data_IF_399233230407
#
_entry.id   IF_399233230407
#
_cell.length_a   1.000
_cell.length_b   1.000
_cell.length_c   1.000
_cell.angle_alpha   90.00
_cell.angle_beta   90.00
_cell.angle_gamma   90.00
#
_symmetry.space_group_name_H-M   'P 1'
#
loop_
_entity.id
_entity.type
_entity.pdbx_description
1 polymer ?
#
# COMPACT_ATOMS: atom_id res chain seq x y z
N UNK A 1 13.74 -3.28 4.48
CA UNK A 1 13.59 -2.10 5.16
C UNK A 1 12.34 -1.66 5.38
N UNK A 2 11.72 -1.58 3.90
CA UNK A 2 9.96 -0.84 4.06
C UNK A 2 9.01 -2.11 4.23
N UNK A 3 9.23 -3.49 3.82
CA UNK A 3 8.24 -4.31 4.45
C UNK A 3 8.14 -4.47 5.91
N UNK A 4 9.62 -4.26 6.77
CA UNK A 4 9.12 -4.20 8.24
C UNK A 4 8.75 -2.86 8.78
N UNK A 5 9.08 -1.89 7.82
CA UNK A 5 8.43 -0.36 8.12
C UNK A 5 6.65 -0.70 8.51
N UNK A 6 6.63 -1.34 7.24
CA UNK A 6 4.83 -1.59 6.93
C UNK A 6 4.75 -2.78 7.88
N UNK A 7 4.94 -3.77 7.76
CA UNK A 7 4.86 -5.19 9.07
C UNK A 7 4.45 -4.00 10.47
N UNK A 8 5.33 -3.31 11.47
CA UNK A 8 4.92 -2.68 12.21
C UNK A 8 3.43 -1.19 12.46
N UNK A 9 3.83 -0.93 11.53
CA UNK A 9 2.37 -0.10 10.56
C UNK A 9 1.54 -0.65 10.50
N UNK A 10 1.40 -1.88 10.05
CA UNK A 10 0.06 -2.64 10.12
C UNK A 10 -0.64 -3.03 11.24
N UNK A 11 0.15 -3.27 12.65
CA UNK A 11 -0.34 -3.58 13.85
C UNK A 11 -0.98 -2.39 14.27
N UNK A 12 -0.57 -1.41 13.93
CA UNK A 12 -1.26 0.28 14.59
C UNK A 12 -2.95 0.00 14.20
N UNK A 13 -3.20 -1.17 12.93
CA UNK A 13 -5.14 -0.67 12.45
C UNK A 13 -5.14 0.48 11.26
N UNK A 14 -4.05 0.93 11.06
CA UNK A 14 -3.99 1.98 10.29
C UNK A 14 -4.82 2.04 8.88
N UNK A 15 -4.47 0.82 8.27
CA UNK A 15 -4.97 0.56 7.13
C UNK A 15 -6.53 0.35 7.03
N UNK A 16 -7.04 -0.82 7.80
CA UNK A 16 -8.44 -0.88 8.46
C UNK A 16 -8.89 0.38 8.64
N UNK A 17 -8.19 1.62 9.67
CA UNK A 17 -9.11 2.75 9.51
C UNK A 17 -9.17 3.77 8.61
N UNK A 18 -8.32 3.54 7.76
CA UNK A 18 -7.90 4.30 6.20
C UNK A 18 -9.35 3.87 5.28
N UNK A 19 -9.09 2.72 4.92
CA UNK A 19 -10.56 1.86 4.26
C UNK A 19 -11.60 2.31 4.43
N UNK A 20 -11.81 1.49 6.25
CA UNK A 20 -13.22 2.21 6.70
C UNK A 20 -13.53 3.30 6.21
N UNK A 21 -12.43 4.74 6.57
CA UNK A 21 -13.35 6.00 6.62
C UNK A 21 -13.29 6.34 4.59
N UNK A 22 -12.45 5.62 4.28
CA UNK A 22 -13.01 5.75 2.92
C UNK A 22 -14.46 5.80 2.15
N UNK A 23 -14.64 4.36 2.75
CA UNK A 23 -16.13 3.43 2.39
C UNK A 23 -17.01 4.15 3.20
N UNK A 24 -16.76 4.99 4.05
CA UNK A 24 -18.05 5.66 4.65
C UNK A 24 -17.69 7.48 4.10
N UNK A 25 -16.49 8.05 3.34
CA UNK A 25 -16.49 8.96 2.84
C UNK A 25 -17.22 9.11 1.51
N UNK A 26 -16.95 7.65 0.70
CA UNK A 26 -17.52 7.29 -0.25
C UNK A 26 -19.48 7.32 -0.03
N UNK A 27 -19.81 7.55 1.24
CA UNK A 27 -21.53 7.15 1.66
C UNK A 27 -21.72 6.00 1.73
N UNK A 28 -20.97 5.22 1.88
CA UNK A 28 -21.11 3.09 1.53
C UNK A 28 -22.14 3.20 0.21
N UNK A 29 -21.64 4.01 -1.07
CA UNK A 29 -22.20 3.89 -2.43
C UNK A 29 -20.80 2.82 -2.98
N UNK A 30 -21.38 1.58 -3.39
CA UNK A 30 -20.78 0.34 -3.82
C UNK A 30 -19.55 0.49 -4.71
N UNK A 31 -20.09 1.65 -6.05
CA UNK A 31 -19.41 2.15 -7.04
C UNK A 31 -18.07 3.17 -6.49
N UNK A 32 -18.26 3.50 -5.25
CA UNK A 32 -18.16 5.09 -5.05
C UNK A 32 -16.58 4.36 -4.03
N UNK A 33 -17.01 3.37 -3.30
CA UNK A 33 -16.13 2.20 -2.43
C UNK A 33 -15.52 1.77 -3.42
N UNK A 34 -15.29 1.16 -4.59
CA UNK A 34 -14.37 0.37 -5.38
C UNK A 34 -14.02 1.29 -5.92
N UNK A 35 -13.65 2.56 -6.06
CA UNK A 35 -12.69 3.87 -6.33
C UNK A 35 -11.94 4.11 -5.43
N UNK A 36 -12.52 4.61 -4.52
CA UNK A 36 -11.74 5.07 -3.42
C UNK A 36 -10.84 4.03 -2.97
N UNK A 37 -11.24 2.68 -2.63
CA UNK A 37 -10.64 1.52 -2.18
C UNK A 37 -9.29 1.49 -3.23
N UNK A 38 -9.48 1.06 -4.53
CA UNK A 38 -8.51 1.42 -5.46
C UNK A 38 -7.48 2.38 -5.40
N UNK A 39 -7.78 3.96 -5.40
CA UNK A 39 -7.09 5.11 -5.08
C UNK A 39 -6.12 4.43 -4.03
N UNK A 40 -6.69 4.69 -3.04
CA UNK A 40 -6.19 4.19 -1.98
C UNK A 40 -4.86 2.98 -1.89
N UNK A 41 -5.51 1.59 -2.69
CA UNK A 41 -4.59 0.55 -3.08
C UNK A 41 -3.30 1.20 -3.71
N UNK A 42 -3.50 1.97 -4.90
CA UNK A 42 -2.84 2.30 -5.62
C UNK A 42 -1.77 3.66 -5.13
N UNK A 43 -2.22 4.22 -3.87
CA UNK A 43 -1.32 5.26 -3.45
C UNK A 43 -0.43 4.28 -2.19
N UNK A 44 -1.08 3.71 -1.69
CA UNK A 44 0.37 2.84 -1.20
C UNK A 44 0.75 1.60 -1.36
N UNK A 45 0.14 1.36 -2.79
CA UNK A 45 1.25 0.97 -3.71
C UNK A 45 2.41 1.34 -4.36
N UNK A 46 2.50 2.83 -4.30
CA UNK A 46 3.29 3.90 -4.79
C UNK A 46 4.53 3.39 -3.70
N UNK A 47 4.27 3.15 -2.91
CA UNK A 47 5.40 3.33 -1.67
C UNK A 47 5.33 2.35 -1.00
N UNK A 48 4.49 0.59 -1.58
CA UNK A 48 5.03 -0.46 -0.62
C UNK A 48 4.81 -1.18 -1.95
N UNK A 49 5.69 -2.01 -1.55
CA UNK A 49 5.21 -3.48 -2.70
C UNK A 49 3.66 -3.49 -2.97
N UNK A 50 3.52 -4.43 -4.02
CA UNK A 50 2.37 -4.34 -4.78
C UNK A 50 1.62 -5.73 -3.94
N UNK A 51 2.02 -6.47 -3.39
CA UNK A 51 1.72 -8.28 -2.72
C UNK A 51 1.28 -7.20 -1.39
N UNK A 52 2.41 -7.38 -1.09
CA UNK A 52 1.94 -6.32 1.17
C UNK A 52 0.30 -5.75 0.92
N UNK A 53 0.52 -4.57 -0.19
CA UNK A 53 -0.11 -3.80 0.14
C UNK A 53 -1.99 -4.61 -0.50
N UNK A 54 -1.94 -5.48 -1.36
CA UNK A 54 -3.11 -6.33 -1.67
C UNK A 54 -3.39 -7.01 -0.53
N UNK A 55 -2.49 -7.70 0.33
CA UNK A 55 -2.59 -8.81 1.45
C UNK A 55 -3.38 -7.70 2.48
N UNK A 56 -2.70 -7.09 2.49
CA UNK A 56 -3.38 -5.59 3.75
C UNK A 56 -4.60 -5.31 3.25
N UNK A 57 -5.36 -4.83 2.55
CA UNK A 57 -6.56 -4.55 1.75
C UNK A 57 -7.40 -5.55 1.61
N UNK A 58 -7.41 -6.42 1.57
CA UNK A 58 -8.36 -7.75 1.60
C UNK A 58 -8.75 -7.71 2.16
N UNK A 59 -8.68 -8.39 3.89
CA UNK A 59 -9.25 -8.43 5.32
C UNK A 59 -10.53 -7.21 5.17
N UNK A 60 -10.34 -5.99 4.99
CA UNK A 60 -11.21 -4.93 4.90
C UNK A 60 -11.70 -5.20 3.74
N UNK A 61 -11.46 -5.20 2.84
CA UNK A 61 -12.46 -5.22 1.53
C UNK A 61 -13.32 -6.59 2.51
N UNK A 62 -13.06 -7.70 2.48
CA UNK A 62 -14.07 -8.54 2.74
C UNK A 62 -15.19 -8.02 3.83
N UNK A 63 -14.47 -7.02 4.95
CA UNK A 63 -15.14 -6.76 6.10
C UNK A 63 -16.30 -5.70 5.39
N UNK A 64 -16.05 -4.93 4.96
CA UNK A 64 -16.93 -3.94 4.02
C UNK A 64 -18.10 -4.31 3.11
N UNK A 65 -17.35 -5.46 2.26
CA UNK A 65 -18.31 -6.28 1.20
C UNK A 65 -19.24 -7.85 2.04
N UNK A 66 -18.90 -7.80 2.96
CA UNK A 66 -20.05 -8.61 4.12
C UNK A 66 -21.05 -7.78 4.35
N UNK A 67 -20.83 -6.42 4.86
CA UNK A 67 -21.77 -5.83 5.52
C UNK A 67 -22.67 -5.18 4.45
N UNK A 68 -22.33 -4.92 3.46
CA UNK A 68 -23.36 -4.88 2.45
C UNK A 68 -23.65 -5.73 1.88
N UNK A 69 -23.17 -6.99 1.52
CA UNK A 69 -23.86 -8.16 0.83
C UNK A 69 -23.70 -8.26 -0.28
N UNK A 70 -22.03 -7.50 -0.63
CA UNK A 70 -21.48 -7.26 -2.21
C UNK A 70 -20.55 -8.43 -2.65
N UNK A 71 -20.83 -8.86 -3.75
CA UNK A 71 -19.84 -9.81 -3.88
C UNK A 71 -18.20 -9.13 -4.01
N UNK A 72 -17.36 -9.65 -3.36
CA UNK A 72 -16.03 -9.20 -3.04
C UNK A 72 -14.91 -9.31 -4.58
N UNK A 73 -15.18 -9.93 -5.35
CA UNK A 73 -14.79 -10.35 -6.76
C UNK A 73 -14.10 -9.14 -7.57
N UNK A 74 -15.18 -8.46 -7.92
CA UNK A 74 -14.91 -6.75 -8.22
C UNK A 74 -13.80 -5.92 -7.86
N UNK A 75 -14.06 -5.69 -6.26
CA UNK A 75 -13.04 -4.89 -5.80
C UNK A 75 -11.59 -5.55 -5.50
N UNK A 76 -11.58 -6.97 -5.02
CA UNK A 76 -10.63 -7.33 -5.01
C UNK A 76 -9.12 -7.63 -6.54
N UNK A 77 -10.28 -8.02 -7.73
CA UNK A 77 -9.78 -7.82 -8.54
C UNK A 77 -9.25 -6.71 -9.16
N UNK A 78 -10.10 -5.37 -8.93
CA UNK A 78 -9.57 -4.47 -9.04
C UNK A 78 -8.72 -3.78 -7.88
N UNK A 79 -8.48 -3.90 -6.97
CA UNK A 79 -7.42 -3.85 -6.44
C UNK A 79 -5.85 -4.26 -6.92
N UNK A 80 -5.83 -5.10 -7.21
CA UNK A 80 -4.46 -6.18 -7.67
C UNK A 80 -4.25 -5.44 -8.85
N UNK A 81 -5.30 -5.05 -9.68
CA UNK A 81 -4.77 -4.13 -11.27
C UNK A 81 -4.52 -2.82 -10.40
N UNK A 82 -5.28 -2.28 -9.55
CA UNK A 82 -4.76 -0.92 -8.98
C UNK A 82 -3.46 -0.81 -8.66
N UNK A 83 -2.97 -1.79 -8.10
CA UNK A 83 -1.42 -2.05 -6.97
C UNK A 83 -0.65 -2.00 -7.78
N UNK A 84 -0.88 -3.15 -8.87
CA UNK A 84 0.44 -3.19 -9.83
C UNK A 84 0.48 -1.88 -10.49
N UNK A 85 -0.80 -0.70 -10.80
CA UNK A 85 -0.23 0.35 -11.57
C UNK A 85 0.09 1.11 -10.65
N UNK A 86 -0.26 1.27 -9.71
CA UNK A 86 0.53 2.13 -8.39
C UNK A 86 2.11 2.09 -7.92
N UNK A 87 2.21 0.63 -8.44
CA UNK A 87 3.67 0.31 -7.75
C UNK A 87 4.27 0.91 -8.79
N UNK A 88 4.03 1.06 -10.25
CA UNK A 88 4.68 1.45 -11.17
C UNK A 88 5.17 3.06 -11.21
N UNK A 89 4.35 3.67 -10.29
CA UNK A 89 4.11 5.04 -10.15
C UNK A 89 5.77 5.73 -9.72
N UNK A 90 6.38 4.60 -9.05
CA UNK A 90 7.61 5.17 -8.29
C UNK A 90 8.59 3.84 -8.21
N UNK A 91 10.15 4.59 -7.67
CA UNK A 91 10.86 3.80 -7.91
C UNK A 91 10.78 2.30 -7.23
N UNK A 92 10.45 2.72 -5.92
CA UNK A 92 9.94 1.95 -4.71
C UNK A 92 9.02 0.94 -4.76
N UNK A 93 8.06 1.21 -5.48
CA UNK A 93 6.46 0.74 -5.28
C UNK A 93 6.40 -1.08 -6.08
N UNK A 94 7.55 -0.92 -7.28
CA UNK A 94 7.61 -2.29 -7.77
C UNK A 94 8.85 -3.15 -8.01
N UNK A 95 9.33 -4.16 -7.61
CA UNK A 95 10.62 -4.66 -7.52
C UNK A 95 11.29 -4.43 -9.02
N UNK A 96 11.03 -4.78 -10.04
CA UNK A 96 11.27 -4.12 -11.48
C UNK A 96 11.92 -2.78 -11.46
N UNK A 97 11.02 -1.81 -10.88
CA UNK A 97 11.44 -0.25 -10.92
C UNK A 97 13.14 -0.03 -9.78
N UNK A 98 12.96 -0.51 -9.00
CA UNK A 98 14.23 -1.29 -7.87
C UNK A 98 15.29 -1.34 -8.76
N UNK A 99 14.92 -2.81 -9.49
CA UNK A 99 16.11 -3.65 -10.09
C UNK A 99 16.90 -2.62 -11.34
N UNK A 100 15.92 -1.18 -12.11
CA UNK A 100 16.25 -0.65 -12.91
C UNK A 100 16.65 0.77 -12.42
N UNK A 101 16.64 1.21 -11.39
CA UNK A 101 16.82 2.17 -10.14
C UNK A 101 18.30 2.02 -10.21
N UNK A 102 18.67 0.66 -9.31
CA UNK A 102 19.74 0.08 -9.65
C UNK A 102 21.19 0.51 -10.26
N UNK A 103 20.19 -0.50 -11.64
CA UNK A 103 21.57 -0.45 -12.75
C UNK A 103 21.87 0.82 -13.73
N UNK A 104 20.65 1.96 -13.70
CA UNK A 104 20.72 2.99 -13.89
C UNK A 104 21.13 4.04 -13.19
N UNK A 105 21.73 4.24 -12.44
CA UNK A 105 22.45 5.60 -11.63
C UNK A 105 21.26 7.13 -11.65
N UNK A 106 21.53 7.30 -12.83
CA UNK A 106 20.95 8.67 -13.19
C UNK A 106 19.54 8.28 -12.94
N UNK A 107 18.78 7.49 -13.05
CA UNK A 107 17.49 7.35 -12.64
C UNK A 107 16.35 7.72 -11.02
N UNK A 108 16.94 9.33 -10.65
CA UNK A 108 16.13 9.23 -9.77
C UNK A 108 14.65 8.97 -8.97
N UNK A 109 14.51 8.62 -7.75
CA UNK A 109 13.16 8.50 -7.32
C UNK A 109 11.69 9.68 -7.61
N UNK A 110 12.95 11.09 -7.86
CA UNK A 110 11.53 12.01 -8.71
C UNK A 110 11.30 12.23 -9.81
N UNK A 111 12.25 11.28 -10.76
CA UNK A 111 12.53 11.27 -11.77
C UNK A 111 11.21 9.89 -12.21
N UNK A 112 11.21 8.85 -11.46
CA UNK A 112 10.07 8.16 -11.76
C UNK A 112 8.79 8.49 -11.44
N UNK A 113 8.82 9.43 -10.55
CA UNK A 113 7.49 10.03 -10.52
C UNK A 113 7.14 10.99 -11.51
N UNK A 114 7.84 12.10 -12.07
CA UNK A 114 7.40 13.10 -13.01
C UNK A 114 7.15 12.19 -14.60
N UNK A 115 7.86 11.22 -14.39
CA UNK A 115 7.45 10.22 -16.14
C UNK A 115 6.60 9.00 -16.08
N UNK A 116 6.10 8.47 -14.58
CA UNK A 116 5.62 7.20 -14.75
C UNK A 116 4.37 7.45 -14.03
N UNK A 117 4.16 8.45 -12.72
CA UNK A 117 3.29 8.69 -12.36
C UNK A 117 1.88 9.24 -13.19
N UNK A 118 2.14 9.97 -14.20
CA UNK A 118 1.40 10.45 -14.88
C UNK A 118 0.66 9.65 -16.02
N UNK A 119 1.31 8.53 -16.45
CA UNK A 119 0.73 7.27 -17.14
C UNK A 119 -0.20 6.90 -16.26
N UNK A 120 0.48 6.14 -14.83
CA UNK A 120 -0.18 5.45 -13.98
C UNK A 120 -1.27 5.87 -13.94
N UNK A 121 -1.42 7.30 -13.53
CA UNK A 121 -2.81 7.98 -13.24
C UNK A 121 -3.86 7.58 -14.39
N UNK A 122 -3.60 8.24 -15.87
CA UNK A 122 -3.97 7.55 -16.88
C UNK A 122 -4.50 6.47 -17.23
N UNK A 123 -4.13 5.41 -16.72
CA UNK A 123 -4.32 3.64 -16.56
C UNK A 123 -4.90 3.58 -15.87
N UNK A 124 -4.97 4.39 -14.32
CA UNK A 124 -5.82 3.94 -13.38
C UNK A 124 -7.26 4.36 -13.86
N UNK A 125 -7.36 6.09 -14.35
CA UNK A 125 -8.60 6.30 -14.75
C UNK A 125 -9.72 5.51 -15.59
N UNK A 126 -8.24 5.08 -16.50
CA UNK A 126 -9.46 3.85 -17.51
C UNK A 126 -9.62 2.96 -17.39
N UNK A 127 -8.73 1.80 -16.01
CA UNK A 127 -9.35 0.71 -15.38
C UNK A 127 -10.39 0.95 -14.63
N UNK A 128 -10.65 1.87 -13.48
CA UNK A 128 -11.64 2.09 -12.77
C UNK A 128 -12.92 2.18 -14.02
N UNK A 129 -12.89 3.19 -15.16
CA UNK A 129 -13.72 3.47 -15.90
C UNK A 129 -14.29 2.12 -16.37
N UNK A 130 -13.51 1.32 -16.93
CA UNK A 130 -13.52 0.16 -17.33
C UNK A 130 -14.68 -0.75 -16.27
N UNK A 131 -13.86 -1.29 -14.95
CA UNK A 131 -14.14 -1.66 -13.59
C UNK A 131 -15.52 -1.51 -13.70
N UNK A 132 -15.90 -0.12 -13.44
CA UNK A 132 -16.91 0.18 -12.81
C UNK A 132 -18.20 -0.03 -13.57
N UNK A 133 -17.99 -0.14 -14.80
CA UNK A 133 -18.96 -0.28 -16.03
C UNK A 133 -19.22 -1.52 -15.84
N UNK A 134 -18.57 -2.74 -16.16
CA UNK A 134 -18.76 -4.28 -15.95
C UNK A 134 -18.96 -4.90 -14.93
N UNK A 135 -18.82 -3.89 -13.87
CA UNK A 135 -19.46 -4.58 -12.42
C UNK A 135 -20.58 -3.93 -11.90
N UNK A 136 -20.73 -2.72 -12.78
CA UNK A 136 -22.12 -1.93 -12.28
C UNK A 136 -23.26 -2.38 -12.41
N UNK A 137 -23.81 -3.54 -12.56
CA UNK A 137 -24.77 -4.26 -11.78
C UNK A 137 -24.80 -5.47 -10.94
N UNK A 138 -23.38 -5.60 -10.45
CA UNK A 138 -23.21 -6.15 -9.35
C UNK A 138 -22.91 -5.43 -7.97
N UNK A 139 -22.34 -3.87 -8.58
CA UNK A 139 -22.04 -3.11 -7.31
C UNK A 139 -23.07 -2.14 -6.90
N UNK A 140 -24.59 -3.19 -6.52
CA UNK A 140 -26.39 -2.83 -6.29
C UNK A 140 -26.00 -2.92 -4.35
N UNK A 141 -26.27 -2.23 -3.56
CA UNK A 141 -26.44 -2.38 -2.17
C UNK A 141 -28.20 -1.61 -1.52
N UNK A 142 -29.01 -1.75 -0.76
CA UNK A 142 -29.63 -1.75 -0.14
C UNK A 142 -29.54 -0.33 0.76
N UNK A 143 -30.29 0.84 1.26
CA UNK A 143 -29.92 2.21 2.08
C UNK A 143 -29.82 1.49 3.43
N UNK A 144 -30.19 0.59 4.06
CA UNK A 144 -30.41 -0.09 5.09
C UNK A 144 -28.88 -0.36 5.55
N UNK A 145 -28.22 -1.03 4.36
CA UNK A 145 -26.61 -1.88 4.19
C UNK A 145 -26.05 -0.53 4.58
N UNK A 146 -26.43 0.17 3.91
CA UNK A 146 -25.01 1.28 3.22
C UNK A 146 -25.35 2.30 4.95
N UNK A 147 -26.56 2.40 5.47
CA UNK A 147 -26.46 2.79 7.21
C UNK A 147 -26.04 2.32 7.87
N UNK A 148 -26.24 0.85 8.04
CA UNK A 148 -25.17 -0.13 8.65
C UNK A 148 -23.84 0.06 8.67
N UNK A 149 -22.59 0.24 7.13
CA UNK A 149 -21.72 0.56 7.22
C UNK A 149 -21.18 2.03 8.02
N UNK A 150 -22.04 2.85 7.91
CA UNK A 150 -21.84 4.21 8.33
C UNK A 150 -21.79 4.65 9.55
N UNK A 151 -22.49 3.19 10.39
CA UNK A 151 -22.55 3.88 11.60
C UNK A 151 -20.52 2.84 12.42
N UNK A 152 -20.24 1.92 11.25
CA UNK A 152 -18.89 1.69 12.27
C UNK A 152 -18.37 3.09 12.77
N UNK A 153 -17.63 2.39 13.54
CA UNK A 153 -16.62 3.07 13.88
C UNK A 153 -15.11 2.94 13.63
N UNK A 154 -14.49 3.80 12.58
CA UNK A 154 -13.15 3.96 12.66
C UNK A 154 -12.41 4.08 13.17
N UNK A 155 -12.04 4.24 14.28
CA UNK A 155 -11.18 4.70 15.44
C UNK A 155 -11.03 3.63 16.18
N UNK A 156 -12.05 2.40 16.15
CA UNK A 156 -12.06 1.47 16.90
C UNK A 156 -11.03 0.04 16.01
N UNK A 157 -10.72 0.62 14.85
CA UNK A 157 -9.85 0.10 14.28
C UNK A 157 -8.41 -0.02 14.64
N UNK A 158 -8.08 0.99 15.02
CA UNK A 158 -6.52 1.72 15.71
C UNK A 158 -6.38 1.21 17.03
N UNK A 159 -5.45 -0.33 16.91
CA UNK A 159 -5.14 -0.78 18.09
C UNK A 159 -4.02 0.00 19.21
N UNK A 160 -3.03 0.88 18.88
CA UNK A 160 -2.22 1.70 19.42
C UNK A 160 -1.62 2.76 19.06
N UNK A 161 -2.74 4.06 19.58
CA UNK A 161 -2.57 5.57 18.97
C UNK A 161 -0.83 5.80 19.24
N UNK A 162 -0.01 5.19 20.03
CA UNK A 162 1.34 5.54 20.31
C UNK A 162 2.55 5.30 19.20
N UNK A 163 1.94 3.62 19.20
CA UNK A 163 2.68 3.00 17.77
C UNK A 163 2.34 3.87 16.54
N UNK A 164 1.45 4.10 16.29
CA UNK A 164 0.73 4.58 15.16
C UNK A 164 1.86 6.01 14.99
N UNK A 165 1.66 6.85 15.84
CA UNK A 165 2.35 8.17 15.65
C UNK A 165 3.54 8.01 15.72
N UNK A 166 4.29 7.43 16.08
CA UNK A 166 5.38 6.79 15.56
C UNK A 166 5.78 6.27 14.17
N UNK A 167 5.48 5.34 13.89
CA UNK A 167 4.93 4.69 12.25
C UNK A 167 5.06 5.77 11.66
N UNK A 168 3.77 6.61 11.56
CA UNK A 168 3.71 7.39 10.62
C UNK A 168 5.14 8.83 10.63
N UNK A 169 5.10 8.96 11.73
CA UNK A 169 6.89 10.07 11.78
C UNK A 169 8.03 9.44 11.25
N UNK A 170 7.75 7.72 10.90
CA UNK A 170 9.25 7.49 10.50
C UNK A 170 8.90 7.29 8.93
N UNK A 171 7.68 6.64 8.96
CA UNK A 171 7.36 6.91 7.32
C UNK A 171 7.58 7.77 7.11
N UNK A 172 6.77 9.09 6.95
CA UNK A 172 7.22 10.03 6.62
C UNK A 172 8.87 10.72 6.43
N UNK A 173 9.29 10.73 7.27
CA UNK A 173 10.80 10.96 7.73
C UNK A 173 11.28 9.71 6.37
N UNK A 174 11.04 8.74 6.31
CA UNK A 174 11.80 7.96 5.14
C UNK A 174 11.18 7.94 3.76
N UNK A 175 9.84 8.64 3.76
CA UNK A 175 9.65 9.48 2.16
C UNK A 175 10.05 10.38 2.10
N UNK A 176 10.00 11.29 2.92
CA UNK A 176 11.12 12.57 2.74
C UNK A 176 12.90 12.21 2.52
N UNK A 177 13.22 11.29 2.61
CA UNK A 177 14.66 10.91 2.54
C UNK A 177 14.66 10.35 1.10
N UNK A 178 13.33 9.35 0.77
CA UNK A 178 13.60 9.38 -0.95
C UNK A 178 13.74 10.51 -1.61
N UNK A 179 12.67 11.24 -1.20
CA UNK A 179 13.29 12.87 -2.19
C UNK A 179 14.11 13.18 -2.29
N UNK A 180 15.06 13.38 -0.94
CA UNK A 180 16.26 13.99 -0.90
C UNK A 180 17.03 13.26 -1.33
N UNK A 181 17.39 11.73 -1.83
CA UNK A 181 18.33 11.50 -2.26
C UNK A 181 19.02 11.69 -3.21
N UNK A 182 18.62 12.35 -3.95
CA UNK A 182 19.05 13.19 -4.92
C UNK A 182 19.85 14.22 -5.24
N UNK A 183 19.96 14.80 -3.61
CA UNK A 183 20.85 15.50 -3.14
C UNK A 183 21.78 14.95 -2.24
N UNK A 184 21.78 14.31 -1.42
CA UNK A 184 22.04 13.43 -0.34
C UNK A 184 23.39 12.28 -0.89
N UNK A 185 22.67 11.50 -1.94
CA UNK A 185 23.70 10.96 -2.44
C UNK A 185 23.81 9.40 -1.82
N UNK A 186 22.82 9.20 -0.96
CA UNK A 186 22.68 8.17 -0.01
C UNK A 186 21.41 7.08 -1.00
N UNK A 187 21.76 6.02 -1.12
CA UNK A 187 21.08 4.95 -1.27
C UNK A 187 19.72 4.48 -0.49
N UNK A 188 18.64 4.24 -1.72
CA UNK A 188 17.52 4.05 -1.30
C UNK A 188 16.94 2.68 -0.51
N UNK A 189 17.91 1.93 -0.60
CA UNK A 189 17.96 0.96 0.41
C UNK A 189 18.43 1.28 1.97
N UNK A 190 19.48 2.04 1.70
CA UNK A 190 19.73 2.47 3.48
C UNK A 190 18.85 3.58 3.89
N UNK A 191 18.00 4.23 3.02
CA UNK A 191 17.17 4.88 3.45
C UNK A 191 15.95 3.88 4.11
N UNK A 192 15.52 2.84 3.18
CA UNK A 192 14.60 2.20 3.94
C UNK A 192 14.60 1.03 4.79
N UNK A 193 16.30 0.43 4.74
CA UNK A 193 16.49 0.06 5.77
C UNK A 193 16.89 0.73 7.81
N UNK A 194 17.41 2.49 7.34
CA UNK A 194 17.53 2.89 8.63
C UNK A 194 15.87 3.35 8.97
N UNK A 195 15.13 3.42 8.28
CA UNK A 195 13.64 3.93 8.85
C UNK A 195 13.08 2.30 9.48
N UNK A 196 13.30 1.71 8.83
CA UNK A 196 12.46 0.14 9.62
C UNK A 196 13.19 -0.05 10.60
N UNK A 197 14.64 -0.18 10.60
CA UNK A 197 15.28 0.17 12.14
C UNK A 197 15.18 1.19 12.94
N UNK A 198 14.59 2.63 12.77
CA UNK A 198 14.26 3.41 13.80
C UNK A 198 12.85 3.18 13.84
N UNK A 199 12.46 3.05 13.10
CA UNK A 199 10.87 2.16 13.56
C UNK A 199 10.91 1.58 14.94
N UNK A 200 11.65 0.42 14.87
CA UNK A 200 12.24 -0.70 15.41
C UNK A 200 12.56 -0.10 17.29
N UNK A 201 13.22 0.71 17.16
CA UNK A 201 13.98 0.78 18.24
C UNK A 201 13.00 1.94 18.96
N UNK A 202 12.23 2.69 17.98
CA UNK A 202 11.00 3.56 18.57
C UNK A 202 9.99 3.33 19.15
N UNK A 203 9.36 1.72 18.74
CA UNK A 203 8.39 0.78 19.22
C UNK A 203 8.85 0.41 20.48
N UNK A 204 10.14 0.21 21.04
CA UNK A 204 10.63 -0.60 22.20
C UNK A 204 11.08 -1.34 21.96
N UNK A 205 11.48 -1.67 20.43
CA UNK A 205 12.04 -3.20 20.41
C UNK A 205 11.55 -4.33 21.20
N UNK A 206 10.48 -4.74 21.54
CA UNK A 206 9.66 -5.51 22.43
C UNK A 206 9.58 -6.83 21.70
N UNK A 207 10.68 -7.90 21.87
CA UNK A 207 10.87 -9.19 21.42
C UNK A 207 9.56 -9.95 19.96
N UNK A 208 8.13 -9.77 20.59
CA UNK A 208 6.97 -10.37 19.72
C UNK A 208 6.62 -8.83 18.48
N UNK A 209 7.22 -7.60 18.68
CA UNK A 209 6.85 -7.09 17.65
C UNK A 209 7.83 -7.29 16.38
N UNK A 210 9.29 -7.33 16.84
CA UNK A 210 10.45 -7.46 16.36
C UNK A 210 10.30 -9.23 15.40
N UNK A 211 9.73 -9.81 16.20
CA UNK A 211 9.26 -11.13 15.69
C UNK A 211 7.72 -11.34 14.32
N UNK A 212 6.90 -10.12 14.61
CA UNK A 212 5.93 -10.05 13.65
C UNK A 212 6.30 -9.25 12.87
N UNK A 213 7.31 -8.36 12.64
CA UNK A 213 7.94 -7.49 11.70
C UNK A 213 9.10 -8.52 11.02
N UNK A 214 9.32 -9.44 11.16
CA UNK A 214 10.37 -10.15 10.87
C UNK A 214 9.73 -11.21 9.70
N UNK A 215 8.36 -11.54 10.45
CA UNK A 215 7.37 -12.40 9.80
C UNK A 215 7.10 -11.37 8.35
N UNK A 216 6.96 -10.39 8.56
CA UNK A 216 5.81 -9.32 7.51
C UNK A 216 7.02 -9.26 5.96
N UNK A 217 8.37 -9.76 6.46
CA UNK A 217 9.28 -9.74 5.27
C UNK A 217 9.23 -10.99 4.38
N UNK A 218 8.52 -10.91 3.40
CA UNK A 218 8.85 -11.69 2.14
C UNK A 218 10.13 -12.31 1.57
N UNK A 219 10.52 -13.22 2.20
CA UNK A 219 12.03 -13.69 2.22
C UNK A 219 11.66 -14.60 0.74
N UNK A 220 10.63 -15.21 0.70
CA UNK A 220 11.00 -16.19 -0.71
C UNK A 220 11.29 -14.88 -1.74
N UNK A 221 10.33 -13.62 -1.68
CA UNK A 221 10.62 -12.64 -2.77
C UNK A 221 12.26 -12.42 -2.53
N UNK A 222 12.56 -12.04 -2.03
CA UNK A 222 14.24 -11.75 -1.58
C UNK A 222 14.74 -12.99 -1.97
N UNK A 223 14.83 -13.87 -1.50
CA UNK A 223 15.57 -14.79 -2.32
C UNK A 223 15.58 -14.91 -4.02
N UNK A 224 13.93 -15.08 -4.83
CA UNK A 224 13.95 -14.87 -5.90
C UNK A 224 14.91 -13.75 -6.90
N UNK A 225 15.08 -12.72 -6.02
CA UNK A 225 15.55 -11.68 -6.42
C UNK A 225 16.88 -12.15 -7.00
N UNK A 226 17.38 -12.30 -5.42
CA UNK A 226 19.12 -12.59 -4.89
C UNK A 226 19.68 -13.67 -6.04
N UNK A 227 18.54 -14.79 -6.57
CA UNK A 227 18.94 -15.53 -7.33
C UNK A 227 18.55 -15.10 -9.09
N UNK A 228 17.97 -14.11 -9.32
CA UNK A 228 17.47 -13.81 -10.58
C UNK A 228 18.92 -12.42 -10.71
N UNK A 229 19.28 -11.89 -9.67
CA UNK A 229 20.52 -11.13 -9.60
C UNK A 229 21.99 -11.65 -10.18
N UNK A 230 22.08 -13.34 -9.54
CA UNK A 230 22.95 -13.98 -9.76
C UNK A 230 23.14 -14.55 -11.21
N UNK A 231 21.52 -15.11 -11.69
CA UNK A 231 21.65 -15.72 -13.28
C UNK A 231 21.93 -15.01 -13.93
N UNK A 232 21.33 -13.27 -14.18
CA UNK A 232 21.89 -12.19 -15.01
C UNK A 232 22.60 -11.93 -15.14
N UNK A 233 23.42 -11.72 -13.80
CA UNK A 233 24.55 -10.43 -13.90
C UNK A 233 26.09 -11.78 -13.93
N UNK A 234 25.73 -13.06 -13.99
CA UNK A 234 26.93 -13.58 -14.75
C UNK A 234 27.13 -13.65 -15.67
#
# INVERSE_FOLDING_TARGET
GMMVLVGVTKETGLFDYVAIKAAKSAQAEPRRILVYLCVITAVFSAFLDNVTTVLLMVPVTFSITKILKLDPMPYLLTQIIASNIGGTATLIGDPPNIMIGSAVKELTFVMFIEHLAPIAIVCMAVVLFIMATIYRKSLVTTPELQAELMQMDEKAAITDHALLKRSLFVLGLTILGFFTHSFTHIESSLIALSGGFLLLLLAGGSEHLVEKAMHAVEWPTIFFFIGLFIAVGG
#
